data_IF_029518787911
#
_entry.id   IF_029518787911
#
_cell.length_a   1.000
_cell.length_b   1.000
_cell.length_c   1.000
_cell.angle_alpha   90.00
_cell.angle_beta   90.00
_cell.angle_gamma   90.00
#
_symmetry.space_group_name_H-M   'P 1'
#
loop_
_entity.id
_entity.type
_entity.pdbx_description
1 polymer ?
#
# COMPACT_ATOMS: atom_id res chain seq x y z
N UNK A 1 -4.28 9.29 8.66
CA UNK A 1 -2.51 9.10 8.95
C UNK A 1 -1.68 9.26 9.99
N UNK A 2 -1.58 9.24 11.08
CA UNK A 2 -0.79 10.39 12.25
C UNK A 2 -0.09 9.43 12.52
N UNK A 3 -0.31 8.22 12.10
CA UNK A 3 0.86 6.86 12.86
C UNK A 3 2.02 7.06 11.15
N UNK A 4 1.53 7.35 9.80
CA UNK A 4 2.52 6.91 8.66
C UNK A 4 3.47 8.58 9.01
N UNK A 5 2.73 9.79 8.91
CA UNK A 5 3.12 11.33 9.34
C UNK A 5 4.74 11.28 10.25
N UNK A 6 4.63 10.33 11.25
CA UNK A 6 5.79 10.74 11.81
C UNK A 6 7.14 9.68 11.03
N UNK A 7 7.02 9.06 10.31
CA UNK A 7 8.72 8.92 9.17
C UNK A 7 8.16 9.21 8.18
N UNK A 8 7.18 9.57 7.05
CA UNK A 8 7.22 10.20 5.92
C UNK A 8 6.79 11.78 6.56
N UNK A 9 6.74 12.32 7.49
CA UNK A 9 6.75 13.46 7.25
C UNK A 9 5.33 14.06 7.08
N UNK A 10 4.56 15.17 7.70
CA UNK A 10 3.03 15.55 7.72
C UNK A 10 2.67 15.55 6.80
N UNK A 11 3.80 16.28 5.45
CA UNK A 11 3.39 16.48 3.72
C UNK A 11 3.42 15.44 2.77
N UNK A 12 3.76 14.19 3.38
CA UNK A 12 4.30 13.15 2.85
C UNK A 12 6.40 13.69 2.21
N UNK A 13 6.72 14.41 2.06
CA UNK A 13 8.03 14.72 2.45
C UNK A 13 9.03 14.09 2.31
N UNK A 14 8.69 13.02 2.97
CA UNK A 14 9.43 11.88 3.81
C UNK A 14 10.34 12.34 5.22
N UNK A 15 11.73 11.43 5.38
CA UNK A 15 12.35 11.96 6.50
C UNK A 15 13.28 10.70 7.35
N UNK A 16 12.79 10.44 8.30
CA UNK A 16 12.81 8.98 8.63
C UNK A 16 12.63 7.77 7.28
N UNK A 17 11.11 7.83 7.09
CA UNK A 17 10.80 7.18 5.89
C UNK A 17 11.49 7.88 4.81
N UNK A 18 11.04 7.28 3.14
CA UNK A 18 10.86 7.63 1.88
C UNK A 18 9.97 9.00 2.05
N UNK A 19 10.03 9.79 0.60
CA UNK A 19 8.95 10.42 0.60
C UNK A 19 7.98 9.89 -0.28
N UNK A 20 6.50 10.50 -0.53
CA UNK A 20 5.49 10.05 -0.80
C UNK A 20 5.12 10.92 -1.41
N UNK A 21 5.21 12.24 -1.47
CA UNK A 21 4.64 13.13 -2.14
C UNK A 21 4.94 13.62 -3.34
N UNK A 22 4.56 14.64 -4.31
CA UNK A 22 4.64 14.52 -5.77
C UNK A 22 4.98 13.36 -6.38
N UNK A 23 3.53 12.69 -6.71
CA UNK A 23 4.19 10.89 -7.28
C UNK A 23 5.09 10.11 -7.12
N UNK A 24 5.77 10.57 -5.87
CA UNK A 24 6.67 9.49 -5.62
C UNK A 24 6.53 8.14 -4.75
N UNK A 25 5.07 7.98 -4.76
CA UNK A 25 4.65 6.77 -3.59
C UNK A 25 3.87 6.55 -5.02
N UNK A 26 2.98 6.32 -6.25
CA UNK A 26 2.90 6.00 -7.52
C UNK A 26 4.09 5.59 -8.50
N UNK A 27 4.89 6.62 -8.57
CA UNK A 27 6.35 5.85 -9.24
C UNK A 27 7.13 4.54 -8.21
N UNK A 28 6.90 4.73 -6.95
CA UNK A 28 7.50 3.25 -6.49
C UNK A 28 6.17 2.09 -6.63
N UNK A 29 5.07 2.60 -6.51
CA UNK A 29 4.50 1.81 -6.59
C UNK A 29 3.20 1.52 -7.83
N UNK A 30 3.48 1.67 -8.60
CA UNK A 30 2.48 1.83 -9.87
C UNK A 30 1.07 0.83 -9.72
N UNK A 31 1.16 -0.03 -9.01
CA UNK A 31 0.13 -1.31 -8.61
C UNK A 31 0.00 -0.78 -7.55
N UNK A 32 -1.64 -0.64 -6.98
CA UNK A 32 -1.96 -0.39 -5.62
C UNK A 32 -2.10 -1.74 -4.81
N UNK A 33 -1.78 -2.73 -4.96
CA UNK A 33 -1.82 -4.20 -4.98
C UNK A 33 -0.23 -4.14 -3.85
N UNK A 34 0.99 -3.88 -5.22
CA UNK A 34 2.15 -3.95 -4.43
C UNK A 34 2.47 -3.39 -2.92
N UNK A 35 1.56 -1.70 -2.93
CA UNK A 35 1.54 -0.74 -2.24
C UNK A 35 0.56 -1.71 -1.01
N UNK A 36 -0.36 -1.87 -1.00
CA UNK A 36 -1.09 -2.73 -0.11
C UNK A 36 -0.38 -3.37 0.35
N UNK A 37 0.05 -4.45 0.01
CA UNK A 37 1.03 -5.77 0.36
C UNK A 37 1.96 -5.41 1.36
N UNK A 38 2.68 -4.26 0.83
CA UNK A 38 4.08 -3.51 1.58
C UNK A 38 3.48 -3.11 3.01
N UNK A 39 2.35 -2.35 2.33
CA UNK A 39 2.10 -1.75 4.45
C UNK A 39 1.04 -2.47 5.08
N UNK A 40 0.58 -3.66 4.60
CA UNK A 40 0.26 -4.51 5.44
C UNK A 40 1.41 -5.47 6.12
N UNK A 41 2.79 -6.17 5.67
CA UNK A 41 3.88 -6.83 6.03
C UNK A 41 4.83 -5.96 6.44
N UNK A 42 4.56 -4.40 5.87
CA UNK A 42 6.18 -4.00 6.14
C UNK A 42 7.01 -4.39 5.74
N UNK A 43 8.29 -3.90 6.44
CA UNK A 43 9.98 -4.43 5.62
C UNK A 43 10.65 -6.10 5.90
N UNK A 44 9.52 -6.19 7.27
CA UNK A 44 10.18 -7.63 7.86
C UNK A 44 9.53 -8.69 6.99
N UNK A 45 8.25 -8.73 6.91
CA UNK A 45 7.11 -9.51 6.49
C UNK A 45 7.52 -9.86 4.80
N UNK A 46 7.71 -8.76 3.98
CA UNK A 46 8.67 -8.58 2.63
C UNK A 46 10.01 -9.45 2.75
N UNK A 47 10.71 -9.41 3.94
CA UNK A 47 11.84 -9.95 3.54
C UNK A 47 11.63 -11.72 4.04
N UNK A 48 10.87 -11.99 5.38
CA UNK A 48 10.31 -13.47 5.40
C UNK A 48 9.52 -14.23 4.29
N UNK A 49 8.41 -13.29 3.33
CA UNK A 49 8.70 -13.46 2.03
C UNK A 49 9.30 -13.92 0.72
N UNK A 50 10.59 -13.65 1.26
CA UNK A 50 12.13 -13.66 0.60
C UNK A 50 12.38 -12.70 -0.57
N UNK A 51 11.96 -11.33 -0.74
CA UNK A 51 12.18 -10.28 -1.09
C UNK A 51 13.17 -9.82 -0.60
N UNK A 52 14.30 -8.77 -1.66
CA UNK A 52 15.04 -8.15 -0.87
C UNK A 52 14.96 -6.53 -1.17
N UNK A 53 14.11 -6.30 -2.25
CA UNK A 53 13.59 -4.92 -2.92
C UNK A 53 11.94 -4.68 -2.68
N UNK A 54 11.70 -3.81 -2.97
CA UNK A 54 10.34 -3.49 -2.72
C UNK A 54 10.14 -2.38 -3.78
N UNK A 55 8.85 -2.41 -4.69
CA UNK A 55 8.28 -1.79 -5.44
C UNK A 55 8.57 -1.95 -6.57
N UNK A 56 8.26 -1.16 -7.65
CA UNK A 56 8.73 -0.68 -9.12
C UNK A 56 10.50 -0.32 -9.44
N UNK A 57 10.85 0.18 -8.33
CA UNK A 57 12.21 0.93 -8.21
C UNK A 57 12.97 0.26 -7.89
N UNK A 58 12.78 -1.40 -7.19
CA UNK A 58 14.16 -1.96 -6.75
C UNK A 58 14.34 -1.79 -5.44
N UNK A 59 14.05 -0.71 -4.60
CA UNK A 59 14.66 0.15 -3.51
C UNK A 59 15.07 -1.35 -2.65
N UNK A 60 16.16 -1.85 -1.80
CA UNK A 60 16.47 -1.79 -1.20
C UNK A 60 15.68 -2.41 0.74
N UNK A 61 15.16 -2.85 0.64
CA UNK A 61 14.59 -3.05 1.93
C UNK A 61 15.28 -2.87 2.94
N UNK A 62 15.40 -1.80 3.67
CA UNK A 62 16.48 -1.28 4.67
C UNK A 62 15.89 -1.67 6.38
N UNK A 63 14.61 -2.32 6.17
CA UNK A 63 14.41 -2.01 7.47
C UNK A 63 13.91 -0.93 8.10
N UNK A 64 12.81 -1.03 9.08
CA UNK A 64 12.24 -0.06 9.89
C UNK A 64 10.73 0.42 9.26
N UNK A 65 10.07 -0.12 8.21
CA UNK A 65 8.65 0.25 8.08
C UNK A 65 8.00 -1.03 8.54
N UNK A 66 7.31 -0.67 9.38
CA UNK A 66 6.21 -1.80 10.41
C UNK A 66 5.23 -2.07 9.74
N UNK A 67 4.68 -3.59 9.43
CA UNK A 67 3.53 -4.13 9.16
C UNK A 67 2.59 -3.75 9.98
N UNK A 68 1.37 -3.06 9.09
CA UNK A 68 -0.23 -2.85 9.35
C UNK A 68 -0.94 -3.63 9.55
N UNK A 69 -0.90 -4.89 9.22
CA UNK A 69 -1.82 -5.80 9.57
C UNK A 69 -2.12 -6.44 10.88
N UNK A 70 -1.21 -6.15 11.68
CA UNK A 70 -1.33 -6.92 12.77
C UNK A 70 -2.19 -5.23 13.97
N UNK A 71 -2.21 -3.82 13.43
CA UNK A 71 -3.20 -3.00 13.34
C UNK A 71 -4.45 -2.58 12.97
N UNK A 72 -4.46 -2.87 11.56
CA UNK A 72 -5.68 -2.22 10.59
C UNK A 72 -6.06 -3.32 9.84
N UNK A 73 -7.54 -3.53 10.31
CA UNK A 73 -7.83 -4.50 8.98
C UNK A 73 -7.39 -3.95 7.43
N UNK A 74 -8.19 -5.07 6.56
CA UNK A 74 -7.97 -4.48 4.97
C UNK A 74 -8.63 -3.70 4.30
N UNK A 75 -9.81 -3.50 4.71
CA UNK A 75 -10.42 -2.12 5.07
C UNK A 75 -9.64 -0.70 4.94
N UNK A 76 -8.97 -0.97 6.09
CA UNK A 76 -8.50 -0.03 6.65
C UNK A 76 -7.25 1.02 5.63
N UNK A 77 -6.65 -0.84 5.61
CA UNK A 77 -4.96 -0.71 4.94
C UNK A 77 -5.76 -0.08 3.21
N UNK A 78 -6.32 -0.57 2.74
CA UNK A 78 -7.25 -0.14 1.40
C UNK A 78 -7.24 1.38 1.06
N UNK A 79 -7.75 1.64 2.39
CA UNK A 79 -8.66 3.42 3.04
C UNK A 79 -7.23 4.18 2.51
N UNK A 80 -6.07 3.52 3.93
CA UNK A 80 -4.83 4.44 4.25
C UNK A 80 -4.00 4.60 2.23
N UNK A 81 -4.31 3.25 1.87
CA UNK A 81 -3.41 3.39 0.91
C UNK A 81 -3.97 3.95 -0.46
N UNK A 82 -5.35 4.26 -0.20
CA UNK A 82 -6.22 5.15 -1.52
C UNK A 82 -5.66 6.53 -1.20
N UNK A 83 -6.11 7.09 0.46
CA UNK A 83 -5.75 8.34 1.20
C UNK A 83 -3.91 8.77 0.84
N UNK A 84 -2.83 8.02 0.60
CA UNK A 84 -2.14 8.10 0.79
C UNK A 84 -1.64 8.29 -1.06
N UNK A 85 -1.97 7.25 -1.91
CA UNK A 85 -2.32 7.98 -3.33
C UNK A 85 -2.71 8.47 -3.84
N UNK A 86 -3.70 9.53 -3.57
CA UNK A 86 -4.67 10.40 -3.97
C UNK A 86 -3.89 11.76 -3.52
N UNK A 87 -3.90 11.95 -2.18
CA UNK A 87 -3.25 12.83 -1.54
C UNK A 87 -2.02 13.55 -1.77
N UNK A 88 -0.77 12.32 -2.34
CA UNK A 88 0.63 12.63 -2.34
C UNK A 88 0.55 12.27 -3.46
N UNK A 89 0.40 11.14 -4.40
CA UNK A 89 0.61 10.40 -5.43
C UNK A 89 -0.34 11.48 -6.57
N UNK A 90 -0.76 12.34 -6.51
CA UNK A 90 -2.20 13.12 -7.31
C UNK A 90 -2.89 12.24 -8.03
N UNK A 91 -3.57 10.86 -7.81
CA UNK A 91 -3.79 10.37 -8.65
C UNK A 91 -5.56 10.20 -8.21
N UNK A 92 -5.89 9.72 -9.20
CA UNK A 92 -7.42 9.86 -8.78
C UNK A 92 -7.81 7.92 -8.58
N UNK A 93 -9.01 7.39 -8.29
CA UNK A 93 -9.32 6.30 -7.79
C UNK A 93 -9.70 5.83 -9.49
N UNK A 94 -9.25 4.83 -9.60
CA UNK A 94 -9.46 3.72 -11.04
C UNK A 94 -9.43 2.55 -10.61
N UNK A 95 -10.78 2.18 -10.83
CA UNK A 95 -11.53 0.79 -9.98
C UNK A 95 -10.13 -0.47 -11.15
N UNK A 96 -10.04 0.25 -12.35
CA UNK A 96 -9.36 -1.04 -13.31
C UNK A 96 -7.58 -1.02 -12.95
N UNK A 97 -7.23 0.09 -12.36
CA UNK A 97 -5.81 -0.08 -11.96
C UNK A 97 -5.46 -0.87 -10.40
N UNK A 98 -7.37 -0.44 -9.81
CA UNK A 98 -6.86 -1.53 -8.38
C UNK A 98 -7.11 -2.98 -8.62
N UNK A 99 -7.88 -3.54 -9.94
CA UNK A 99 -8.21 -5.12 -10.21
C UNK A 99 -6.75 -5.41 -10.81
N UNK A 100 -6.21 -4.60 -11.62
CA UNK A 100 -5.12 -4.89 -11.92
C UNK A 100 -3.57 -5.61 -10.99
N UNK A 101 -3.64 -7.54 -11.41
CA UNK A 101 -2.79 -8.04 -10.23
C UNK A 101 -3.10 -8.29 -9.14
N UNK A 102 -4.24 -7.48 -8.63
CA UNK A 102 -4.76 -7.59 -7.12
C UNK A 102 -4.92 -8.90 -6.57
N UNK A 103 -5.90 -9.86 -6.73
CA UNK A 103 -5.88 -11.07 -6.84
C UNK A 103 -4.77 -12.05 -6.51
N UNK A 104 -3.96 -11.73 -7.51
CA UNK A 104 -2.70 -12.67 -7.32
C UNK A 104 -2.19 -12.58 -6.26
N UNK A 105 -1.37 -10.88 -5.98
CA UNK A 105 -0.67 -10.44 -5.26
C UNK A 105 -1.37 -10.78 -4.19
N UNK A 106 -2.56 -10.44 -3.75
CA UNK A 106 -3.17 -10.67 -2.34
C UNK A 106 -2.79 -12.15 -1.97
N UNK A 107 -3.28 -12.96 -2.95
CA UNK A 107 -3.17 -14.97 -2.61
C UNK A 107 -1.70 -15.02 -2.11
N UNK A 108 -1.02 -14.08 -2.85
CA UNK A 108 0.29 -14.44 -2.89
C UNK A 108 1.10 -14.47 -1.47
N UNK A 109 0.98 -13.31 -0.91
CA UNK A 109 1.79 -12.71 -0.18
C UNK A 109 0.67 -12.33 1.52
N UNK A 110 -0.47 -12.05 1.44
CA UNK A 110 -1.61 -12.03 2.08
C UNK A 110 -2.73 -13.14 2.01
N UNK A 111 -2.45 -14.76 2.02
CA UNK A 111 -3.80 -15.43 1.75
C UNK A 111 -4.34 -15.54 3.22
N UNK A 112 -4.18 -15.11 4.15
CA UNK A 112 -4.94 -15.50 5.42
C UNK A 112 -6.26 -14.44 5.53
N UNK A 113 -5.91 -13.33 4.42
CA UNK A 113 -6.93 -12.57 4.54
C UNK A 113 -7.31 -11.68 3.07
N UNK A 114 -7.24 -12.59 2.17
CA UNK A 114 -6.92 -12.62 0.99
C UNK A 114 -8.85 -12.59 0.57
N UNK A 115 -9.40 -13.31 1.19
CA UNK A 115 -11.14 -12.84 0.87
C UNK A 115 -11.62 -11.38 1.62
N UNK A 116 -11.19 -11.01 2.96
CA UNK A 116 -11.37 -9.89 3.26
C UNK A 116 -10.83 -8.58 2.20
N UNK A 117 -9.77 -8.75 1.52
CA UNK A 117 -9.17 -7.66 0.39
C UNK A 117 -9.96 -7.79 -0.56
N UNK A 118 -10.49 -8.83 -1.31
CA UNK A 118 -11.19 -9.18 -2.86
C UNK A 118 -12.70 -8.39 -2.01
N UNK A 119 -13.72 -8.87 -1.01
CA UNK A 119 -14.84 -8.31 -0.92
C UNK A 119 -14.80 -6.47 -0.78
N UNK A 120 -13.71 -5.66 0.09
CA UNK A 120 -13.49 -4.62 -0.25
C UNK A 120 -13.29 -4.44 -1.52
N UNK A 121 -12.59 -4.73 -2.46
CA UNK A 121 -12.33 -4.64 -3.43
C UNK A 121 -13.64 -4.49 -4.79
N UNK A 122 -14.38 -5.80 -4.57
CA UNK A 122 -15.94 -5.86 -4.60
C UNK A 122 -16.93 -4.68 -4.67
N UNK A 123 -16.81 -4.55 -3.28
CA UNK A 123 -17.75 -3.19 -2.61
C UNK A 123 -17.38 -2.02 -3.59
N UNK A 124 -16.14 -1.49 -3.43
CA UNK A 124 -15.44 -0.34 -4.27
C UNK A 124 -15.98 -0.19 -6.17
N UNK A 125 -15.80 -1.45 -6.41
CA UNK A 125 -16.11 -1.87 -7.96
C UNK A 125 -17.42 -0.99 -8.06
N UNK A 126 -18.54 -1.42 -7.01
CA UNK A 126 -19.96 -1.23 -6.96
C UNK A 126 -20.00 0.09 -6.40
N UNK A 127 -18.93 0.63 -5.26
CA UNK A 127 -19.92 1.98 -4.70
C UNK A 127 -18.14 2.72 -4.87
N UNK A 128 -17.62 3.07 -5.77
CA UNK A 128 -16.52 4.16 -5.80
C UNK A 128 -16.03 4.89 -4.43
N UNK A 129 -15.25 4.65 -3.58
CA UNK A 129 -14.69 5.25 -2.45
C UNK A 129 -14.31 6.43 -2.55
N UNK A 130 -14.80 7.75 -1.86
CA UNK A 130 -14.12 9.43 -2.63
C UNK A 130 -12.66 9.32 -1.49
N UNK A 131 -11.30 9.36 -2.27
CA UNK A 131 -10.17 9.25 -1.50
C UNK A 131 -9.91 10.76 -0.80
#
# INVERSE_FOLDING_TARGET
SAGCAGCHGGGGGGGVGPAMAGGAVVETFPEPADMITWVALGSAGYQDAGFSTYGATDKPIAGGMPGQAATLTPSEIMDVVLHERTEFGGEEFDIAVWEEGFEDKINELLPDQADEYMTVLEEWSATPPTG
#
